data_IF_457971481751
#
_entry.id   IF_457971481751
#
_cell.length_a   1.000
_cell.length_b   1.000
_cell.length_c   1.000
_cell.angle_alpha   90.00
_cell.angle_beta   90.00
_cell.angle_gamma   90.00
#
_symmetry.space_group_name_H-M   'P 1'
#
loop_
_entity.id
_entity.type
_entity.pdbx_description
1 polymer ?
#
# COMPACT_ATOMS: atom_id res chain seq x y z
N UNK A 1 -41.07 41.98 -10.66
CA UNK A 1 -40.39 41.36 -11.97
C UNK A 1 -39.27 40.53 -11.32
N UNK A 2 -38.89 39.25 -12.18
CA UNK A 2 -37.66 38.43 -12.01
C UNK A 2 -36.17 39.15 -11.14
N UNK A 3 -35.96 38.22 -9.80
CA UNK A 3 -35.15 36.85 -10.03
C UNK A 3 -33.78 36.75 -11.43
N UNK A 4 -32.96 37.61 -10.37
CA UNK A 4 -31.18 37.41 -10.90
C UNK A 4 -30.46 37.61 -9.86
N UNK A 5 -30.71 36.34 -8.66
CA UNK A 5 -29.24 36.50 -7.82
C UNK A 5 -29.80 35.09 -7.06
N UNK A 6 -29.64 33.74 -7.70
CA UNK A 6 -28.66 33.03 -7.58
C UNK A 6 -28.09 31.78 -8.56
N UNK A 7 -27.76 32.44 -9.58
CA UNK A 7 -26.74 31.42 -10.20
C UNK A 7 -25.54 31.16 -10.02
N UNK A 8 -24.55 31.49 -9.32
CA UNK A 8 -23.22 31.45 -9.14
C UNK A 8 -23.15 31.00 -8.07
N UNK A 9 -23.97 30.41 -7.18
CA UNK A 9 -23.31 29.64 -6.05
C UNK A 9 -23.83 28.61 -5.98
N UNK A 10 -24.72 27.83 -7.27
CA UNK A 10 -25.36 26.12 -7.13
C UNK A 10 -24.09 25.50 -7.95
N UNK A 11 -22.74 25.75 -8.38
CA UNK A 11 -21.71 25.03 -9.04
C UNK A 11 -20.78 24.52 -8.15
N UNK A 12 -20.84 25.25 -6.76
CA UNK A 12 -19.95 24.68 -5.79
C UNK A 12 -19.68 23.30 -4.78
N UNK A 13 -21.29 23.09 -5.12
CA UNK A 13 -21.58 21.30 -4.56
C UNK A 13 -21.55 20.49 -4.64
N UNK A 14 -20.79 20.16 -5.86
CA UNK A 14 -20.68 18.79 -6.77
C UNK A 14 -19.55 18.34 -6.37
N UNK A 15 -18.55 18.45 -5.44
CA UNK A 15 -17.55 17.06 -4.92
C UNK A 15 -18.23 16.31 -4.00
N UNK A 16 -18.98 15.46 -4.37
CA UNK A 16 -19.41 13.88 -4.04
C UNK A 16 -17.81 13.22 -3.54
N UNK A 17 -17.14 13.40 -2.10
CA UNK A 17 -16.49 12.47 -1.50
C UNK A 17 -16.54 10.96 -2.27
N UNK A 18 -16.02 10.12 -3.36
CA UNK A 18 -16.19 8.67 -3.80
C UNK A 18 -15.57 7.82 -2.94
N UNK A 19 -16.29 7.24 -2.03
CA UNK A 19 -15.81 5.90 -1.45
C UNK A 19 -15.01 5.33 -1.88
N UNK A 20 -13.80 5.66 -1.56
CA UNK A 20 -12.27 4.89 -1.52
C UNK A 20 -12.48 3.94 -1.19
N UNK A 21 -12.99 2.66 -2.27
CA UNK A 21 -13.04 1.14 -1.88
C UNK A 21 -11.95 0.91 -1.61
N UNK A 22 -11.75 0.70 -0.23
CA UNK A 22 -10.32 0.20 0.14
C UNK A 22 -10.85 -1.15 0.00
N UNK A 23 -9.53 -1.65 -1.37
CA UNK A 23 -9.54 -3.12 -1.88
C UNK A 23 -8.87 -4.31 -0.11
N UNK A 24 -10.27 -4.69 0.11
CA UNK A 24 -9.73 -5.13 1.46
C UNK A 24 -8.88 -6.60 0.82
N UNK A 25 -7.43 -7.24 0.82
CA UNK A 25 -6.54 -7.92 0.16
C UNK A 25 -6.98 -8.79 1.41
N UNK A 26 -7.36 -10.21 1.30
CA UNK A 26 -7.72 -11.19 2.18
C UNK A 26 -6.38 -11.70 2.61
N UNK A 27 -6.16 -11.85 3.76
CA UNK A 27 -4.57 -12.13 4.81
C UNK A 27 -3.97 -13.32 3.89
N UNK A 28 -4.66 -14.27 3.34
CA UNK A 28 -4.02 -15.12 2.59
C UNK A 28 -3.06 -14.73 1.88
N UNK A 29 -3.90 -13.93 1.00
CA UNK A 29 -3.12 -12.84 -0.11
C UNK A 29 -2.44 -12.52 -0.28
N UNK A 30 -2.40 -11.37 0.77
CA UNK A 30 -1.00 -10.43 1.43
C UNK A 30 -0.20 -11.21 1.73
N UNK A 31 -0.33 -12.38 2.43
CA UNK A 31 0.95 -13.12 2.64
C UNK A 31 1.91 -14.20 1.56
N UNK A 32 0.88 -14.73 0.38
CA UNK A 32 1.48 -15.06 -0.50
C UNK A 32 1.85 -13.76 -1.56
N UNK A 33 1.37 -12.48 -1.56
CA UNK A 33 2.23 -11.41 -2.17
C UNK A 33 3.45 -11.07 -1.87
N UNK A 34 3.57 -10.61 -0.64
CA UNK A 34 4.49 -10.49 0.32
C UNK A 34 5.85 -11.28 -0.16
N UNK A 35 5.35 -12.40 -0.23
CA UNK A 35 6.41 -13.87 -0.76
C UNK A 35 7.34 -14.08 -1.57
N UNK A 36 5.80 -13.86 -2.84
CA UNK A 36 6.42 -13.56 -4.11
C UNK A 36 7.00 -12.62 -4.45
N UNK A 37 7.07 -11.39 -3.73
CA UNK A 37 7.71 -10.76 -3.83
C UNK A 37 9.04 -10.37 -3.52
N UNK A 38 9.00 -11.14 -2.02
CA UNK A 38 10.62 -10.96 -1.60
C UNK A 38 11.31 -11.99 -2.72
N UNK A 39 10.75 -13.18 -2.95
CA UNK A 39 11.79 -14.50 -3.99
C UNK A 39 11.98 -13.13 -5.20
N UNK A 40 11.43 -12.73 -5.75
CA UNK A 40 10.88 -12.38 -7.03
C UNK A 40 12.25 -11.14 -6.76
N UNK A 41 12.66 -10.66 -5.91
CA UNK A 41 13.67 -9.11 -5.09
C UNK A 41 14.82 -10.15 -4.83
N UNK A 42 14.98 -11.04 -4.27
CA UNK A 42 15.93 -12.37 -4.29
C UNK A 42 16.34 -12.57 -5.20
N UNK A 43 16.05 -13.14 -6.33
CA UNK A 43 16.13 -13.51 -7.50
C UNK A 43 16.63 -12.48 -8.59
N UNK A 44 16.48 -11.10 -8.32
CA UNK A 44 17.12 -10.17 -9.69
C UNK A 44 18.09 -9.83 -9.32
N UNK A 45 18.43 -9.48 -7.35
CA UNK A 45 19.49 -8.89 -6.97
C UNK A 45 20.71 -9.96 -6.89
N UNK A 46 21.35 -9.65 -7.54
CA UNK A 46 23.10 -10.60 -7.39
C UNK A 46 23.80 -10.20 -6.36
N UNK A 47 23.48 -9.45 -5.57
CA UNK A 47 24.50 -9.35 -4.64
C UNK A 47 23.79 -9.78 -3.32
N UNK A 48 22.55 -9.95 -3.22
CA UNK A 48 21.87 -10.49 -2.51
C UNK A 48 21.99 -12.36 -2.47
N UNK A 49 21.98 -12.79 -3.88
CA UNK A 49 22.16 -14.20 -4.23
C UNK A 49 23.86 -14.50 -4.29
N UNK A 50 25.06 -13.26 -4.29
CA UNK A 50 26.22 -13.56 -3.47
C UNK A 50 26.59 -13.86 -2.14
N UNK A 51 25.77 -13.52 -1.69
CA UNK A 51 26.00 -14.00 -0.06
C UNK A 51 25.86 -12.49 0.44
N UNK A 52 25.31 -11.25 -0.03
CA UNK A 52 25.23 -9.94 0.97
C UNK A 52 24.55 -9.66 1.68
N UNK A 53 24.93 -10.28 3.06
CA UNK A 53 23.48 -9.84 3.57
C UNK A 53 23.31 -8.69 4.52
N UNK A 54 24.15 -7.77 4.47
CA UNK A 54 23.29 -6.57 4.68
C UNK A 54 22.66 -5.78 3.96
N UNK A 55 22.64 -6.55 2.31
CA UNK A 55 21.56 -5.85 1.69
C UNK A 55 20.23 -6.62 1.95
N UNK A 56 20.44 -7.96 1.87
CA UNK A 56 19.58 -9.12 2.72
C UNK A 56 18.47 -8.43 3.63
N UNK A 57 19.13 -8.19 5.05
CA UNK A 57 18.46 -7.49 6.25
C UNK A 57 17.59 -6.33 5.71
N UNK A 58 18.55 -5.70 5.08
CA UNK A 58 17.62 -4.40 4.61
C UNK A 58 16.18 -4.53 3.63
N UNK A 59 16.65 -5.67 2.68
CA UNK A 59 15.41 -6.29 1.88
C UNK A 59 14.14 -6.76 2.99
N UNK A 60 14.35 -7.10 4.11
CA UNK A 60 13.53 -7.66 5.17
C UNK A 60 12.98 -6.51 5.75
N UNK A 61 13.63 -5.66 6.00
CA UNK A 61 13.14 -5.05 6.91
C UNK A 61 12.18 -3.70 6.08
N UNK A 62 12.84 -3.45 4.83
CA UNK A 62 11.79 -3.12 4.05
C UNK A 62 10.32 -3.60 3.28
N UNK A 63 10.47 -4.82 3.66
CA UNK A 63 9.37 -5.62 3.17
C UNK A 63 8.56 -6.94 4.00
N UNK A 64 9.09 -7.13 5.24
CA UNK A 64 8.75 -8.18 5.78
C UNK A 64 8.37 -7.52 7.00
N UNK A 65 9.45 -6.39 7.86
CA UNK A 65 9.09 -6.08 9.07
C UNK A 65 7.45 -5.03 9.26
N UNK A 66 7.01 -4.50 8.19
CA UNK A 66 6.16 -3.54 8.19
C UNK A 66 4.63 -4.97 8.46
N UNK A 67 4.62 -5.88 7.79
CA UNK A 67 3.50 -6.54 8.37
C UNK A 67 3.73 -7.80 9.43
N UNK A 68 4.68 -7.76 9.87
CA UNK A 68 4.12 -8.12 11.72
C UNK A 68 4.00 -7.43 12.76
N UNK A 69 3.37 -7.97 13.60
CA UNK A 69 2.53 -7.24 14.86
C UNK A 69 3.04 -7.71 16.06
N UNK A 70 4.82 -7.07 16.69
CA UNK A 70 5.75 -7.53 17.79
C UNK A 70 5.01 -7.57 18.98
N UNK A 71 3.83 -6.70 19.11
CA UNK A 71 3.09 -6.56 20.67
C UNK A 71 2.26 -7.93 20.60
N UNK A 72 1.86 -8.38 19.60
CA UNK A 72 1.24 -9.55 20.21
C UNK A 72 1.95 -10.86 19.75
N UNK A 73 3.24 -11.10 19.76
CA UNK A 73 4.35 -12.06 19.89
C UNK A 73 5.12 -12.26 21.22
N UNK A 74 4.76 -11.48 22.32
CA UNK A 74 5.22 -11.45 23.80
C UNK A 74 4.67 -12.30 24.49
#
# INVERSE_FOLDING_TARGET
>A
MNRAAPALLALSGLLLPLPAQSADVAPDALVKTVTLEVVALIARDKEIKAGNRAKLISLIDAKVLPHFNFEAMT
#
